data_IF_389589509048
#
_entry.id   IF_389589509048
#
_cell.length_a   1.000
_cell.length_b   1.000
_cell.length_c   1.000
_cell.angle_alpha   90.00
_cell.angle_beta   90.00
_cell.angle_gamma   90.00
#
_symmetry.space_group_name_H-M   'P 1'
#
loop_
_entity.id
_entity.type
_entity.pdbx_description
1 polymer ?
#
# COMPACT_ATOMS: atom_id res chain seq x y z
N UNK A 1 13.56 -9.91 -5.80
CA UNK A 1 14.10 -10.56 -3.90
C UNK A 1 12.52 -10.90 -3.86
N UNK A 2 12.77 -12.29 -3.27
CA UNK A 2 11.16 -13.07 -3.07
C UNK A 2 10.28 -12.28 -2.42
N UNK A 3 8.95 -12.61 -2.74
CA UNK A 3 7.77 -12.14 -2.32
C UNK A 3 7.44 -13.16 -1.60
N UNK A 4 6.63 -12.92 -0.36
CA UNK A 4 5.96 -13.68 0.56
C UNK A 4 4.83 -13.14 1.10
N UNK A 5 3.85 -14.26 0.55
CA UNK A 5 2.29 -14.18 0.72
C UNK A 5 2.43 -14.44 2.47
N UNK A 6 1.49 -13.61 3.47
CA UNK A 6 1.02 -13.96 4.51
C UNK A 6 -0.30 -14.84 4.75
N UNK A 7 -0.67 -15.83 5.11
CA UNK A 7 -1.97 -16.70 4.95
C UNK A 7 -2.77 -16.61 6.70
N UNK A 8 -3.74 -16.52 6.45
CA UNK A 8 -4.42 -16.80 7.34
C UNK A 8 -5.59 -17.81 7.16
N UNK A 9 -5.30 -19.15 7.81
CA UNK A 9 -6.44 -19.89 7.83
C UNK A 9 -7.30 -20.14 9.13
N UNK A 10 -8.87 -19.76 8.76
CA UNK A 10 -9.76 -19.86 10.10
C UNK A 10 -10.82 -20.57 9.68
N UNK A 11 -11.48 -20.45 10.38
CA UNK A 11 -13.05 -21.33 10.87
C UNK A 11 -14.10 -20.36 10.80
N UNK A 12 -14.86 -20.56 9.71
CA UNK A 12 -15.57 -19.61 9.28
C UNK A 12 -17.35 -20.53 9.24
N UNK A 13 -18.40 -19.94 9.85
CA UNK A 13 -19.68 -20.19 9.76
C UNK A 13 -19.99 -20.87 11.16
N UNK A 14 -21.03 -21.14 11.22
CA UNK A 14 -21.77 -21.73 12.62
C UNK A 14 -22.61 -23.36 12.01
N UNK A 15 -22.29 -23.86 13.36
CA UNK A 15 -23.29 -25.34 13.34
C UNK A 15 -22.45 -26.26 12.37
N UNK A 16 -23.59 -26.74 11.21
CA UNK A 16 -23.03 -27.57 10.33
C UNK A 16 -22.15 -27.11 8.93
N UNK A 17 -22.49 -25.56 9.18
CA UNK A 17 -21.93 -25.12 7.85
C UNK A 17 -20.85 -24.34 8.29
N UNK A 18 -19.85 -25.33 9.50
CA UNK A 18 -18.59 -24.60 9.07
C UNK A 18 -17.69 -24.83 8.36
N UNK A 19 -16.56 -24.16 8.19
CA UNK A 19 -15.78 -24.31 7.12
C UNK A 19 -14.60 -23.44 7.14
N UNK A 20 -12.98 -24.23 6.47
CA UNK A 20 -11.86 -23.35 6.87
C UNK A 20 -11.81 -22.59 5.59
N UNK A 21 -11.54 -20.79 5.95
CA UNK A 21 -11.27 -20.45 4.75
C UNK A 21 -9.72 -19.95 5.16
N UNK A 22 -9.00 -19.88 3.61
CA UNK A 22 -7.58 -19.67 3.93
C UNK A 22 -7.82 -17.57 2.73
N UNK A 23 -6.92 -16.89 3.85
CA UNK A 23 -7.04 -15.72 3.13
C UNK A 23 -5.44 -15.18 2.97
N UNK A 24 -4.92 -14.69 2.01
CA UNK A 24 -3.54 -13.53 2.00
C UNK A 24 -3.92 -12.19 2.58
N UNK A 25 -3.37 -12.10 3.64
CA UNK A 25 -3.26 -10.76 4.02
C UNK A 25 -2.59 -10.27 4.13
N UNK A 26 -1.62 -10.13 3.28
CA UNK A 26 -0.41 -9.07 3.04
C UNK A 26 0.60 -9.55 2.32
N UNK A 27 1.23 -9.10 1.19
CA UNK A 27 2.64 -9.56 0.87
C UNK A 27 4.00 -8.84 1.41
N UNK A 28 4.91 -9.38 1.74
CA UNK A 28 5.98 -8.77 2.02
C UNK A 28 7.27 -9.02 1.04
N UNK A 29 7.57 -8.32 0.63
CA UNK A 29 9.30 -8.46 -0.56
C UNK A 29 10.41 -8.44 0.57
N UNK A 30 11.24 -9.39 0.88
CA UNK A 30 12.11 -9.28 1.49
C UNK A 30 12.77 -10.87 2.04
N UNK A 31 13.49 -10.89 3.02
CA UNK A 31 14.06 -11.96 3.67
C UNK A 31 12.78 -12.77 4.52
N UNK A 32 12.65 -13.84 4.63
CA UNK A 32 11.85 -14.72 5.24
C UNK A 32 11.18 -14.49 6.36
N UNK A 33 12.42 -14.26 7.07
CA UNK A 33 12.83 -13.83 9.01
C UNK A 33 11.71 -12.08 9.17
N UNK A 34 11.88 -11.31 7.75
CA UNK A 34 10.95 -9.93 8.00
C UNK A 34 9.65 -10.77 7.86
N UNK A 35 8.86 -11.56 6.76
CA UNK A 35 7.65 -11.82 6.55
C UNK A 35 7.14 -12.41 7.91
N UNK A 36 7.82 -13.11 9.05
CA UNK A 36 7.62 -13.79 9.57
C UNK A 36 7.83 -13.25 11.21
N UNK A 37 8.18 -12.05 11.19
CA UNK A 37 7.96 -11.11 12.27
C UNK A 37 6.95 -10.05 12.12
N UNK A 38 6.41 -9.97 10.56
CA UNK A 38 5.13 -8.99 10.58
C UNK A 38 4.38 -10.50 10.69
N UNK A 39 4.18 -11.46 10.27
CA UNK A 39 3.01 -12.33 10.86
C UNK A 39 2.66 -12.91 12.09
N UNK A 40 3.56 -12.50 12.71
CA UNK A 40 3.72 -12.73 14.74
C UNK A 40 3.34 -11.52 15.06
N UNK A 41 3.24 -10.37 14.68
CA UNK A 41 2.43 -9.48 14.92
C UNK A 41 1.42 -9.19 14.67
N UNK A 42 0.88 -9.84 13.41
CA UNK A 42 -0.47 -10.07 12.82
C UNK A 42 -1.22 -11.09 14.10
N UNK A 43 -0.07 -12.23 13.85
CA UNK A 43 -0.90 -13.28 15.05
C UNK A 43 -1.60 -12.92 16.22
N UNK A 44 -0.79 -11.70 16.92
CA UNK A 44 -1.06 -11.47 18.07
C UNK A 44 -2.20 -10.73 18.59
N UNK A 45 -2.36 -9.44 17.32
CA UNK A 45 -3.62 -8.59 17.35
C UNK A 45 -4.78 -8.92 16.78
N UNK A 46 -4.35 -10.25 15.99
CA UNK A 46 -5.45 -11.12 15.09
C UNK A 46 -6.75 -11.57 16.50
N UNK A 47 -8.14 -11.15 16.10
CA UNK A 47 -9.13 -11.36 16.85
C UNK A 47 -10.05 -11.92 16.02
N UNK A 48 -10.20 -12.98 15.72
CA UNK A 48 -11.71 -13.98 14.80
C UNK A 48 -12.91 -13.80 15.10
N UNK A 49 -13.51 -13.75 14.31
CA UNK A 49 -15.42 -13.60 15.03
C UNK A 49 -15.62 -14.93 15.69
N UNK A 50 -14.95 -15.90 15.80
CA UNK A 50 -15.80 -17.36 16.47
C UNK A 50 -14.53 -17.85 17.39
N UNK A 51 -14.40 -18.21 18.67
CA UNK A 51 -15.79 -17.95 19.28
C UNK A 51 -16.42 -16.96 19.98
N UNK A 52 -17.68 -16.70 20.13
CA UNK A 52 -18.49 -15.46 20.94
C UNK A 52 -17.64 -15.06 22.57
N UNK A 53 -17.46 -16.64 23.30
CA UNK A 53 -16.94 -16.22 24.71
C UNK A 53 -16.09 -17.37 24.68
N UNK A 54 -14.86 -16.72 24.59
CA UNK A 54 -13.51 -17.30 24.12
C UNK A 54 -13.21 -17.62 25.92
N UNK A 55 -12.66 -18.66 26.34
CA UNK A 55 -12.26 -18.75 27.90
C UNK A 55 -11.02 -18.79 28.09
N UNK A 56 -10.12 -19.15 27.00
CA UNK A 56 -8.66 -19.38 26.85
C UNK A 56 -8.07 -18.94 25.67
N UNK A 57 -6.68 -18.50 25.56
CA UNK A 57 -6.38 -18.07 24.30
C UNK A 57 -5.48 -18.40 24.23
N UNK A 58 -4.26 -18.81 23.54
CA UNK A 58 -2.95 -19.70 23.38
C UNK A 58 -2.59 -19.43 21.93
N UNK A 59 -1.52 -18.65 21.85
CA UNK A 59 -0.39 -18.36 20.73
C UNK A 59 0.52 -19.35 20.48
N UNK A 60 0.88 -20.16 19.81
CA UNK A 60 1.81 -21.62 20.13
C UNK A 60 3.13 -20.52 18.46
N UNK A 61 3.96 -20.90 18.45
CA UNK A 61 4.99 -20.86 17.48
C UNK A 61 5.26 -22.24 16.84
N UNK A 62 5.51 -22.20 15.65
CA UNK A 62 5.47 -23.18 14.72
C UNK A 62 6.38 -23.22 13.69
N UNK A 63 7.17 -23.95 13.26
CA UNK A 63 8.35 -24.07 12.17
C UNK A 63 8.54 -22.67 11.25
N UNK A 64 7.03 -22.74 10.43
CA UNK A 64 6.64 -22.26 9.20
C UNK A 64 5.50 -20.97 9.16
N UNK A 65 5.39 -20.66 11.20
CA UNK A 65 4.41 -19.49 11.47
C UNK A 65 3.98 -20.00 12.66
N UNK A 66 2.74 -19.56 12.78
CA UNK A 66 2.02 -19.60 14.68
C UNK A 66 0.51 -19.92 13.80
N UNK A 67 0.04 -20.80 15.45
CA UNK A 67 -1.38 -21.60 15.28
C UNK A 67 -1.84 -20.32 17.11
N UNK A 68 -3.00 -20.06 16.64
CA UNK A 68 -4.25 -19.65 17.71
C UNK A 68 -4.97 -20.35 18.08
N UNK A 69 -4.79 -20.88 19.42
CA UNK A 69 -6.10 -21.95 19.75
C UNK A 69 -6.53 -20.97 20.86
N UNK A 70 -8.31 -21.29 20.50
CA UNK A 70 -9.14 -20.38 21.26
C UNK A 70 -10.10 -21.50 21.66
N UNK A 71 -10.14 -21.80 22.93
CA UNK A 71 -11.32 -22.30 23.84
C UNK A 71 -12.64 -21.82 23.56
N UNK A 72 -13.53 -22.42 23.26
CA UNK A 72 -15.20 -22.14 23.82
C UNK A 72 -15.48 -22.73 24.62
N UNK A 73 -16.92 -21.88 24.75
CA UNK A 73 -17.99 -23.02 25.81
C UNK A 73 -18.02 -24.41 25.39
N UNK A 74 -17.82 -24.79 24.06
CA UNK A 74 -18.49 -25.74 23.77
C UNK A 74 -17.70 -26.68 23.00
N UNK A 75 -16.28 -26.01 22.19
CA UNK A 75 -15.51 -26.38 21.24
C UNK A 75 -14.15 -25.38 21.14
N UNK A 76 -12.65 -26.33 21.23
CA UNK A 76 -12.01 -24.98 20.38
C UNK A 76 -11.64 -24.78 19.13
N UNK A 77 -11.13 -23.28 18.92
CA UNK A 77 -10.92 -23.02 17.53
C UNK A 77 -10.22 -22.38 17.41
N UNK A 78 -9.41 -23.11 16.12
CA UNK A 78 -8.16 -22.98 15.46
C UNK A 78 -7.78 -22.10 14.54
N UNK A 79 -6.99 -21.49 14.77
CA UNK A 79 -6.82 -20.31 13.74
C UNK A 79 -4.93 -20.44 13.08
N UNK A 80 -4.76 -20.69 11.76
CA UNK A 80 -3.53 -21.13 11.12
C UNK A 80 -3.09 -19.70 10.67
N UNK A 81 -1.58 -19.45 10.98
CA UNK A 81 -0.66 -18.49 10.04
C UNK A 81 0.30 -18.82 9.73
N UNK A 82 0.71 -18.64 8.03
CA UNK A 82 1.71 -19.46 7.65
C UNK A 82 2.55 -18.40 6.99
N UNK A 83 3.77 -18.44 6.03
CA UNK A 83 3.91 -17.79 5.47
C UNK A 83 4.74 -18.48 4.14
N UNK A 84 3.77 -18.04 2.81
CA UNK A 84 4.77 -18.87 1.76
C UNK A 84 5.03 -17.96 0.75
N UNK A 85 6.14 -18.61 0.10
CA UNK A 85 6.54 -17.82 -1.09
C UNK A 85 5.63 -17.56 -2.36
N UNK A 86 5.23 -16.04 -2.74
CA UNK A 86 4.53 -16.61 -3.73
C UNK A 86 5.19 -16.62 -5.24
N UNK A 87 4.64 -17.58 -5.79
CA UNK A 87 5.28 -17.82 -6.98
C UNK A 87 4.49 -17.36 -8.67
N UNK A 88 3.19 -17.24 -8.27
CA UNK A 88 2.26 -16.55 -8.91
C UNK A 88 1.02 -15.54 -8.58
N UNK A 89 0.71 -14.76 -8.98
CA UNK A 89 -0.33 -13.85 -9.09
C UNK A 89 -0.98 -13.90 -10.39
N UNK A 90 -1.72 -14.15 -10.28
CA UNK A 90 -3.06 -13.90 -11.94
C UNK A 90 -3.55 -12.57 -12.18
N UNK A 91 -3.94 -11.70 -10.85
CA UNK A 91 -4.04 -9.83 -11.19
C UNK A 91 -2.92 -9.13 -10.42
N UNK A 92 -1.59 -9.23 -10.51
CA UNK A 92 -0.68 -9.17 -10.75
C UNK A 92 -0.51 -7.43 -11.00
N UNK A 93 -0.48 -6.64 -10.08
CA UNK A 93 -0.35 -5.44 -10.78
C UNK A 93 1.01 -5.42 -11.41
N UNK A 94 0.43 -5.03 -13.36
CA UNK A 94 1.92 -4.77 -13.98
C UNK A 94 2.21 -3.45 -13.08
N UNK A 95 3.66 -4.19 -13.53
CA UNK A 95 4.98 -3.00 -12.97
C UNK A 95 4.79 -1.50 -13.99
N UNK A 96 4.58 -0.62 -13.14
CA UNK A 96 4.76 0.67 -13.97
C UNK A 96 6.01 0.78 -14.72
N UNK A 97 5.47 0.22 -16.13
CA UNK A 97 6.76 0.46 -17.21
C UNK A 97 7.32 1.61 -16.77
N UNK A 98 8.58 1.47 -16.62
CA UNK A 98 9.59 2.67 -16.42
C UNK A 98 9.50 3.38 -16.98
N UNK A 99 8.76 4.30 -16.86
CA UNK A 99 8.32 5.94 -17.50
C UNK A 99 10.24 5.99 -18.01
N UNK A 100 10.24 5.89 -19.38
CA UNK A 100 11.44 5.74 -20.14
C UNK A 100 11.84 7.17 -19.95
N UNK A 101 13.24 7.31 -19.09
CA UNK A 101 13.86 8.21 -19.28
C UNK A 101 14.72 8.79 -19.98
N UNK A 102 13.85 9.43 -21.18
CA UNK A 102 15.01 9.24 -22.00
C UNK A 102 14.29 9.44 -23.00
N UNK A 103 13.17 9.79 -23.19
CA UNK A 103 12.75 10.65 -24.26
C UNK A 103 13.15 12.33 -24.49
N UNK A 104 13.55 12.63 -24.12
CA UNK A 104 14.23 14.11 -24.74
C UNK A 104 13.58 13.95 -25.80
N UNK A 105 12.45 14.18 -26.38
CA UNK A 105 12.15 14.83 -27.89
C UNK A 105 12.84 16.22 -27.29
N UNK A 106 13.84 16.92 -28.08
CA UNK A 106 13.80 17.77 -28.44
C UNK A 106 12.29 18.83 -28.76
N UNK A 107 11.83 19.45 -27.60
CA UNK A 107 10.72 20.48 -27.51
C UNK A 107 11.67 21.66 -28.01
N UNK A 108 11.15 21.72 -29.58
CA UNK A 108 11.71 22.84 -30.10
C UNK A 108 10.86 23.87 -28.87
N UNK A 109 11.53 24.51 -28.09
CA UNK A 109 11.54 25.53 -26.98
C UNK A 109 10.29 26.63 -27.58
N UNK A 110 9.13 27.06 -27.12
CA UNK A 110 8.22 28.45 -27.38
C UNK A 110 9.62 28.62 -27.17
N UNK A 111 9.35 29.89 -28.21
CA UNK A 111 10.56 30.98 -28.02
C UNK A 111 10.93 31.49 -26.59
N UNK A 112 11.48 31.80 -25.68
CA UNK A 112 11.17 32.74 -24.33
C UNK A 112 10.07 33.45 -24.83
N UNK A 113 8.57 33.20 -23.91
CA UNK A 113 7.90 34.87 -23.95
C UNK A 113 9.31 35.34 -22.26
N UNK A 114 10.05 36.14 -23.37
CA UNK A 114 11.17 37.34 -22.11
C UNK A 114 9.67 37.91 -22.02
N UNK A 115 9.64 38.33 -20.78
CA UNK A 115 8.67 38.92 -20.34
C UNK A 115 9.20 40.83 -20.45
N UNK A 116 9.01 41.24 -21.85
CA UNK A 116 9.57 42.13 -22.49
C UNK A 116 9.51 43.60 -21.41
N UNK A 117 10.70 43.81 -20.85
CA UNK A 117 10.78 45.13 -19.69
C UNK A 117 10.77 45.76 -21.16
N UNK A 118 9.86 46.66 -20.85
CA UNK A 118 9.16 47.29 -21.43
C UNK A 118 10.31 48.54 -21.99
N UNK A 119 10.11 49.55 -23.04
CA UNK A 119 11.32 50.10 -22.92
C UNK A 119 11.61 51.30 -21.89
N UNK A 120 12.60 51.50 -21.07
CA UNK A 120 13.56 52.73 -20.32
C UNK A 120 13.70 53.33 -20.62
N UNK A 121 13.62 54.82 -20.40
CA UNK A 121 14.45 56.00 -20.74
C UNK A 121 16.31 55.73 -20.01
N UNK A 122 16.78 56.55 -20.85
CA UNK A 122 18.16 56.28 -20.46
C UNK A 122 18.37 56.91 -18.57
N UNK A 123 17.19 56.90 -17.85
CA UNK A 123 16.95 57.62 -16.59
C UNK A 123 16.27 56.30 -15.89
N UNK A 124 16.02 55.22 -16.27
CA UNK A 124 15.31 53.86 -15.96
C UNK A 124 13.62 54.38 -15.71
N UNK A 125 13.14 54.89 -16.24
CA UNK A 125 11.50 55.02 -16.54
C UNK A 125 11.30 54.48 -17.14
N UNK A 126 9.85 53.83 -17.15
CA UNK A 126 9.49 52.96 -18.37
C UNK A 126 8.60 53.85 -19.60
N UNK A 127 9.20 54.44 -21.09
CA UNK A 127 8.87 54.94 -22.11
C UNK A 127 7.55 55.03 -22.48
N UNK A 128 6.32 53.89 -22.17
CA UNK A 128 5.63 53.35 -22.17
C UNK A 128 5.17 52.73 -20.70
N UNK A 129 3.73 53.99 -20.19
CA UNK A 129 3.70 53.35 -18.81
C UNK A 129 2.52 52.90 -18.94
N UNK A 130 2.14 51.54 -17.99
CA UNK A 130 1.40 50.82 -18.02
C UNK A 130 -0.57 51.25 -17.93
N UNK A 131 -0.35 52.42 -18.06
CA UNK A 131 -1.39 53.30 -17.26
C UNK A 131 -1.95 54.09 -18.72
N UNK A 132 -1.16 53.67 -19.53
CA UNK A 132 -1.52 54.46 -20.81
C UNK A 132 -2.19 53.63 -22.08
N UNK A 133 -3.48 53.73 -21.67
CA UNK A 133 -4.73 53.39 -22.43
C UNK A 133 -5.64 52.38 -21.96
N UNK A 134 -5.63 52.56 -20.28
CA UNK A 134 -6.84 52.11 -19.44
C UNK A 134 -8.01 53.47 -19.57
N UNK A 135 -9.05 52.66 -19.70
CA UNK A 135 -10.46 53.60 -20.01
C UNK A 135 -10.75 53.26 -18.29
N UNK A 136 -10.07 52.86 -17.32
CA UNK A 136 -11.23 53.01 -15.90
C UNK A 136 -10.03 53.20 -14.94
N UNK A 137 -9.50 55.08 -15.21
CA UNK A 137 -8.86 55.64 -14.56
C UNK A 137 -9.86 57.42 -14.50
N UNK A 138 -9.81 58.05 -13.49
CA UNK A 138 -11.11 58.92 -13.41
C UNK A 138 -10.03 60.02 -14.25
#
# INVERSE_FOLDING_TARGET
MTTWGLVIETTMGAGERKHTEAHVVAHITGPREEALAELERRARSYSPEHPRSPKRRRLLRQSDGFRLVIDGAWQSFVTRFTVAELLQDSDAPTAPEPAAEGQTVPVARPTEAVEQPGERDTDGVPIKPAWLGRDDLP
#
